data_IF_889983841170
#
_entry.id   IF_889983841170
#
_cell.length_a   1.000
_cell.length_b   1.000
_cell.length_c   1.000
_cell.angle_alpha   90.00
_cell.angle_beta   90.00
_cell.angle_gamma   90.00
#
_symmetry.space_group_name_H-M   'P 1'
#
loop_
_entity.id
_entity.type
_entity.pdbx_description
1 polymer ?
#
# COMPACT_ATOMS: atom_id res chain seq x y z
N UNK A 1 45.96 11.37 -15.06
CA UNK A 1 44.37 11.22 -15.20
C UNK A 1 43.43 10.62 -14.49
N UNK A 2 44.47 10.22 -13.66
CA UNK A 2 44.63 8.67 -12.57
C UNK A 2 44.27 9.28 -11.27
N UNK A 3 44.01 10.41 -10.73
CA UNK A 3 43.57 11.09 -9.72
C UNK A 3 42.58 11.19 -9.05
N UNK A 4 41.53 11.34 -10.19
CA UNK A 4 40.09 11.23 -10.27
C UNK A 4 39.27 10.33 -9.60
N UNK A 5 40.05 8.64 -9.72
CA UNK A 5 39.29 7.80 -9.69
C UNK A 5 39.05 7.12 -8.20
N UNK A 6 40.13 7.70 -6.95
CA UNK A 6 40.17 7.64 -6.04
C UNK A 6 39.22 8.39 -4.92
N UNK A 7 38.56 8.98 -5.24
CA UNK A 7 37.59 10.29 -4.53
C UNK A 7 36.39 9.83 -4.21
N UNK A 8 35.64 8.69 -4.31
CA UNK A 8 34.51 8.03 -4.61
C UNK A 8 34.73 6.44 -3.98
N UNK A 9 35.20 6.58 -2.75
CA UNK A 9 35.51 5.08 -1.62
C UNK A 9 34.05 4.38 -2.28
N UNK A 10 34.29 3.38 -2.81
CA UNK A 10 33.10 2.23 -3.03
C UNK A 10 31.90 2.05 -1.39
N UNK A 11 32.82 2.19 -0.42
CA UNK A 11 31.94 2.02 0.81
C UNK A 11 31.12 2.88 0.99
N UNK A 12 31.39 4.14 0.50
CA UNK A 12 30.92 5.86 0.86
C UNK A 12 29.50 5.83 0.10
N UNK A 13 29.50 5.59 -0.86
CA UNK A 13 28.55 5.08 -1.96
C UNK A 13 27.21 4.09 -1.45
N UNK A 14 27.54 3.18 -0.82
CA UNK A 14 26.92 2.40 -0.49
C UNK A 14 26.05 3.17 0.76
N UNK A 15 27.00 3.67 1.79
CA UNK A 15 26.24 4.32 2.92
C UNK A 15 25.12 5.19 2.77
N UNK A 16 25.79 6.24 1.79
CA UNK A 16 24.86 7.61 1.43
C UNK A 16 23.72 6.84 1.10
N UNK A 17 23.64 6.14 -0.37
CA UNK A 17 22.40 5.13 -0.80
C UNK A 17 21.68 4.45 0.17
N UNK A 18 22.20 3.68 0.92
CA UNK A 18 21.30 3.13 2.66
C UNK A 18 20.90 4.06 3.29
N UNK A 19 21.40 5.07 3.24
CA UNK A 19 20.68 5.92 4.36
C UNK A 19 19.63 6.86 3.11
N UNK A 20 19.69 7.55 2.30
CA UNK A 20 18.59 7.86 1.12
C UNK A 20 17.89 6.88 0.86
N UNK A 21 17.63 5.24 0.60
CA UNK A 21 16.90 4.55 0.72
C UNK A 21 15.80 4.48 2.35
N UNK A 22 16.61 4.66 3.34
CA UNK A 22 15.89 4.52 4.80
C UNK A 22 15.23 6.03 5.04
N UNK A 23 15.35 6.93 4.42
CA UNK A 23 14.82 8.68 4.31
C UNK A 23 13.79 7.97 3.41
N UNK A 24 13.44 7.71 2.19
CA UNK A 24 12.76 7.39 1.56
C UNK A 24 12.17 6.94 1.79
N UNK A 25 12.27 5.53 2.29
CA UNK A 25 11.03 4.46 2.60
C UNK A 25 10.06 5.07 4.03
N UNK A 26 11.16 6.02 4.78
CA UNK A 26 10.44 6.43 5.96
C UNK A 26 9.35 7.00 5.76
N UNK A 27 9.59 8.03 5.09
CA UNK A 27 8.88 9.19 4.10
C UNK A 27 7.51 8.46 3.77
N UNK A 28 7.55 7.30 3.27
CA UNK A 28 6.64 7.15 2.27
C UNK A 28 5.69 6.35 3.21
N UNK A 29 6.05 5.62 4.51
CA UNK A 29 5.77 5.36 5.58
C UNK A 29 4.93 5.57 6.21
N UNK A 30 5.15 7.28 6.76
CA UNK A 30 5.17 8.25 7.24
C UNK A 30 4.01 8.60 6.60
N UNK A 31 4.01 9.03 5.21
CA UNK A 31 2.34 9.20 4.08
C UNK A 31 1.69 8.60 4.42
N UNK A 32 1.66 6.88 4.24
CA UNK A 32 0.86 6.29 4.67
C UNK A 32 -0.04 6.06 6.15
N UNK A 33 0.72 6.14 6.92
CA UNK A 33 0.69 6.28 8.48
C UNK A 33 -0.28 7.62 8.75
N UNK A 34 0.69 8.94 8.45
CA UNK A 34 -0.85 10.09 8.41
C UNK A 34 -2.40 10.06 7.73
N UNK A 35 -2.41 9.08 6.56
CA UNK A 35 -3.07 8.95 5.62
C UNK A 35 -4.46 7.94 6.47
N UNK A 36 -3.72 6.88 6.98
CA UNK A 36 -4.51 5.93 7.47
C UNK A 36 -5.62 6.66 8.67
N UNK A 37 -4.13 7.08 10.16
CA UNK A 37 -4.66 8.09 10.84
C UNK A 37 -5.75 8.66 10.89
N UNK A 38 -5.83 9.66 9.71
CA UNK A 38 -7.05 10.53 9.46
C UNK A 38 -8.08 9.70 8.82
N UNK A 39 -8.01 8.59 8.07
CA UNK A 39 -9.45 7.86 7.62
C UNK A 39 -9.94 7.66 9.06
N UNK A 40 -9.24 6.95 9.67
CA UNK A 40 -9.43 6.37 10.63
C UNK A 40 -10.11 7.24 11.58
N UNK A 41 -9.89 8.32 12.23
CA UNK A 41 -10.35 9.46 12.94
C UNK A 41 -11.92 10.17 12.27
N UNK A 42 -11.57 9.91 10.98
CA UNK A 42 -12.95 10.30 10.32
C UNK A 42 -13.83 9.11 10.26
N UNK A 43 -13.40 8.18 9.96
CA UNK A 43 -14.56 7.16 9.95
C UNK A 43 -15.42 6.72 11.42
N UNK A 44 -14.60 7.08 12.71
CA UNK A 44 -15.39 6.92 13.87
C UNK A 44 -15.90 7.92 13.93
N UNK A 45 -15.80 9.46 13.73
CA UNK A 45 -16.42 10.88 13.31
C UNK A 45 -17.61 10.73 12.86
N UNK A 46 -17.61 9.87 11.23
CA UNK A 46 -18.60 9.76 10.94
C UNK A 46 -19.56 8.67 11.06
N UNK A 47 -19.17 7.62 11.22
CA UNK A 47 -19.37 6.27 12.13
C UNK A 47 -20.48 6.39 13.51
N UNK A 48 -20.00 7.29 14.15
CA UNK A 48 -21.20 7.46 15.29
C UNK A 48 -22.08 8.99 14.93
N UNK A 49 -21.86 9.31 13.14
CA UNK A 49 -23.01 10.17 13.58
C UNK A 49 -23.56 9.38 12.53
N UNK A 50 -24.91 8.48 12.89
CA UNK A 50 -25.95 8.08 12.00
C UNK A 50 -26.49 8.14 10.94
N UNK A 51 -26.58 9.29 10.43
CA UNK A 51 -26.97 10.10 9.76
C UNK A 51 -25.93 10.48 8.37
N UNK A 52 -24.80 10.08 8.36
CA UNK A 52 -23.61 10.55 7.11
C UNK A 52 -23.77 9.64 6.09
N UNK A 53 -24.88 9.26 5.44
CA UNK A 53 -24.70 8.29 4.08
C UNK A 53 -23.61 8.30 3.58
N UNK A 54 -24.00 7.22 2.61
CA UNK A 54 -23.05 6.51 1.60
C UNK A 54 -21.66 7.61 0.91
N UNK A 55 -22.62 8.92 0.44
CA UNK A 55 -21.40 10.02 -0.12
C UNK A 55 -19.98 10.42 0.61
N UNK A 56 -20.02 10.35 2.19
CA UNK A 56 -19.16 10.68 3.17
C UNK A 56 -17.66 9.61 2.91
N UNK A 57 -18.62 8.40 3.30
CA UNK A 57 -17.27 7.37 3.21
C UNK A 57 -16.67 7.21 1.87
N UNK A 58 -17.24 7.22 0.70
CA UNK A 58 -16.35 7.23 -0.42
C UNK A 58 -15.78 8.65 -0.41
N UNK A 59 -15.45 9.52 0.10
CA UNK A 59 -14.71 10.77 0.08
C UNK A 59 -13.63 10.58 0.87
N UNK A 60 -14.14 9.69 2.02
CA UNK A 60 -12.74 9.10 3.18
C UNK A 60 -11.70 8.77 2.56
N UNK A 61 -12.44 7.33 1.51
CA UNK A 61 -11.84 6.31 1.19
C UNK A 61 -11.14 7.26 0.04
N UNK A 62 -11.60 7.70 -0.91
CA UNK A 62 -10.28 8.71 -1.71
C UNK A 62 -9.58 9.20 -1.72
N UNK A 63 -9.88 9.77 -0.48
CA UNK A 63 -8.44 10.87 0.06
C UNK A 63 -7.47 9.80 0.79
N UNK A 64 -7.91 8.83 1.49
CA UNK A 64 -6.88 7.70 2.08
C UNK A 64 -6.18 7.43 0.79
N UNK A 65 -7.35 6.65 -0.38
CA UNK A 65 -5.82 6.08 -1.59
C UNK A 65 -5.25 7.27 -2.05
N UNK A 66 -5.46 8.39 -1.78
CA UNK A 66 -4.13 9.09 -2.06
C UNK A 66 -2.94 9.35 -1.64
N UNK A 67 -3.27 9.11 0.13
CA UNK A 67 -2.07 9.04 0.67
C UNK A 67 -1.63 7.46 0.53
N UNK A 68 -2.13 6.54 0.32
CA UNK A 68 -1.63 5.07 -0.01
C UNK A 68 -0.76 5.79 -1.23
N UNK A 69 -1.53 5.99 -2.13
CA UNK A 69 -0.99 5.98 -3.58
C UNK A 69 0.82 6.89 -3.86
N UNK A 70 0.76 8.13 -2.97
CA UNK A 70 1.91 8.92 -2.60
C UNK A 70 3.09 7.63 -1.80
N UNK A 71 2.48 7.40 -0.63
CA UNK A 71 2.99 6.80 -0.29
C UNK A 71 4.10 5.37 -0.30
N UNK A 72 3.22 4.47 -1.55
CA UNK A 72 3.82 3.70 -2.64
C UNK A 72 4.91 4.19 -3.46
N UNK A 73 4.33 5.32 -4.05
CA UNK A 73 5.68 5.74 -5.18
C UNK A 73 6.89 6.32 -4.05
N UNK A 74 6.77 6.59 -2.88
CA UNK A 74 8.45 6.91 -2.05
C UNK A 74 8.58 5.53 -1.84
N UNK A 75 8.16 4.74 -1.60
CA UNK A 75 8.52 2.95 -1.36
C UNK A 75 9.20 2.74 -2.55
N UNK A 76 8.62 2.28 -3.79
CA UNK A 76 9.07 2.42 -5.00
C UNK A 76 9.77 2.73 -5.67
N UNK A 77 10.22 4.15 -5.09
CA UNK A 77 11.86 5.05 -5.16
C UNK A 77 12.68 4.28 -4.20
N UNK A 78 12.36 4.12 -3.38
CA UNK A 78 13.73 3.20 -1.98
C UNK A 78 14.24 1.90 -2.82
N UNK A 79 12.58 0.86 -3.60
CA UNK A 79 13.41 -0.01 -4.06
C UNK A 79 14.12 0.18 -5.55
N UNK A 80 13.80 1.53 -5.72
CA UNK A 80 14.55 1.21 -7.06
C UNK A 80 15.64 1.86 -6.79
N UNK A 81 16.06 2.63 -5.93
CA UNK A 81 17.20 3.30 -5.36
C UNK A 81 18.58 2.21 -4.75
N UNK A 82 18.10 1.02 -4.14
CA UNK A 82 18.08 -0.14 -3.32
C UNK A 82 18.80 -1.17 -4.67
N UNK A 83 18.20 -1.14 -5.85
CA UNK A 83 18.30 -2.30 -7.03
C UNK A 83 19.54 -1.15 -7.63
N UNK A 84 19.71 -0.21 -7.88
CA UNK A 84 20.59 0.60 -8.14
C UNK A 84 22.00 0.32 -7.84
N UNK A 85 22.66 -0.15 -6.85
CA UNK A 85 23.75 0.71 -6.05
C UNK A 85 24.24 -0.85 -5.17
N UNK A 86 23.16 -1.82 -4.66
CA UNK A 86 23.13 -3.52 -5.08
C UNK A 86 23.61 -4.22 -5.48
N UNK A 87 24.82 -5.26 -5.95
CA UNK A 87 25.46 -6.09 -6.03
C UNK A 87 25.56 -7.10 -5.23
N UNK A 88 25.05 -7.59 -4.57
CA UNK A 88 25.18 -8.52 -2.91
C UNK A 88 24.44 -9.44 -3.26
N UNK A 89 24.59 -10.51 -3.10
CA UNK A 89 23.94 -11.78 -3.46
C UNK A 89 22.37 -12.16 -2.14
N UNK A 90 23.59 -11.20 -1.23
CA UNK A 90 22.78 -11.31 0.11
C UNK A 90 21.51 -10.17 -0.03
N UNK A 91 22.28 -8.89 -0.06
CA UNK A 91 20.95 -7.82 -0.24
C UNK A 91 19.78 -8.44 -1.33
N UNK A 92 20.31 -8.77 -2.88
CA UNK A 92 19.46 -9.48 -3.54
C UNK A 92 18.25 -10.60 -3.14
N UNK A 93 18.92 -11.57 -2.31
CA UNK A 93 17.90 -12.24 -1.14
C UNK A 93 16.75 -11.70 -0.38
N UNK A 94 17.36 -10.68 0.11
CA UNK A 94 16.84 -9.88 1.22
C UNK A 94 15.30 -9.31 0.26
N UNK A 95 16.09 -8.35 -0.45
CA UNK A 95 14.92 -7.90 -1.11
C UNK A 95 13.78 -8.61 -2.12
N UNK A 96 14.13 -9.97 -2.40
CA UNK A 96 13.40 -10.55 -3.60
C UNK A 96 12.48 -11.17 -2.05
N UNK A 97 13.18 -11.97 -0.77
CA UNK A 97 12.24 -12.21 0.23
C UNK A 97 11.27 -10.98 0.57
N UNK A 98 11.17 -9.97 0.77
CA UNK A 98 10.42 -8.87 1.23
C UNK A 98 9.62 -8.81 -0.31
N UNK A 99 9.67 -8.38 -1.29
CA UNK A 99 9.18 -8.31 -2.37
C UNK A 99 7.80 -9.86 -2.53
N UNK A 100 8.69 -11.03 -2.19
CA UNK A 100 7.86 -12.17 -2.56
C UNK A 100 6.81 -11.81 -1.10
N UNK A 101 7.21 -11.78 -0.08
CA UNK A 101 5.97 -12.24 1.55
C UNK A 101 4.90 -10.93 0.58
N UNK A 102 5.22 -9.28 0.43
CA UNK A 102 4.45 -8.04 -0.14
C UNK A 102 3.46 -8.77 -1.06
N UNK A 103 3.98 -9.43 -2.10
CA UNK A 103 3.00 -9.93 -3.21
C UNK A 103 2.04 -11.40 -2.53
N UNK A 104 2.49 -11.95 -1.81
CA UNK A 104 1.75 -13.20 -1.32
C UNK A 104 1.03 -12.50 -0.42
N UNK A 105 1.14 -11.69 0.44
CA UNK A 105 0.30 -11.36 1.28
C UNK A 105 -0.71 -10.57 0.90
N UNK A 106 -0.26 -9.14 -0.46
CA UNK A 106 -1.32 -8.67 -1.36
C UNK A 106 -2.40 -9.54 -1.90
N UNK A 107 -1.64 -10.77 -2.81
CA UNK A 107 -2.56 -11.68 -3.12
C UNK A 107 -3.53 -12.57 -2.43
N UNK A 108 -3.35 -12.95 -1.43
CA UNK A 108 -4.82 -13.42 -0.01
C UNK A 108 -5.54 -12.46 0.11
N UNK A 109 -5.08 -11.25 0.74
CA UNK A 109 -5.89 -10.15 0.56
C UNK A 109 -6.94 -9.50 -0.49
N UNK A 110 -6.43 -9.70 -1.66
CA UNK A 110 -7.05 -9.52 -2.69
C UNK A 110 -8.21 -10.82 -3.10
N UNK A 111 -7.69 -11.82 -3.06
CA UNK A 111 -8.61 -13.30 -3.29
C UNK A 111 -10.03 -12.83 -2.26
N UNK A 112 -9.56 -12.93 -0.76
CA UNK A 112 -10.50 -13.07 0.28
C UNK A 112 -11.38 -11.94 -0.04
N UNK A 113 -11.02 -10.46 -0.13
CA UNK A 113 -12.04 -9.90 -0.76
C UNK A 113 -13.27 -10.42 -2.00
N UNK A 114 -12.13 -11.07 -2.77
CA UNK A 114 -13.38 -11.10 -4.05
C UNK A 114 -13.80 -12.41 -3.60
N UNK A 115 -13.92 -13.55 -2.58
CA UNK A 115 -14.53 -14.08 -2.24
C UNK A 115 -15.88 -13.97 -1.39
N UNK A 116 -15.97 -12.69 -0.91
CA UNK A 116 -16.59 -12.46 0.13
C UNK A 116 -17.99 -11.10 -0.83
N UNK A 117 -17.17 -10.09 -1.84
CA UNK A 117 -17.63 -9.93 -2.74
C UNK A 117 -18.77 -10.70 -3.72
N UNK A 118 -18.33 -11.79 -3.74
CA UNK A 118 -19.20 -12.97 -4.54
C UNK A 118 -20.15 -13.39 -3.70
N UNK A 119 -20.58 -13.67 -2.50
CA UNK A 119 -21.00 -14.34 -1.15
C UNK A 119 -22.56 -12.77 -1.34
N UNK A 120 -21.47 -11.53 -1.31
CA UNK A 120 -22.91 -10.45 -0.92
C UNK A 120 -23.60 -10.63 -1.77
N UNK A 121 -23.01 -10.53 -3.50
CA UNK A 121 -24.36 -10.70 -4.75
C UNK A 121 -24.88 -11.55 -4.68
N UNK A 122 -24.43 -12.81 -4.05
CA UNK A 122 -25.38 -14.38 -4.02
C UNK A 122 -26.44 -13.93 -3.10
N UNK A 123 -26.31 -13.37 -1.88
CA UNK A 123 -27.58 -12.74 -1.30
C UNK A 123 -28.66 -11.67 -1.84
N UNK A 124 -27.96 -11.13 -2.38
CA UNK A 124 -28.76 -9.74 -3.03
C UNK A 124 -29.88 -10.40 -4.11
N UNK A 125 -29.37 -11.15 -5.12
CA UNK A 125 -30.09 -12.28 -5.81
C UNK A 125 -31.29 -13.03 -5.32
N UNK A 126 -30.63 -13.63 -4.47
CA UNK A 126 -31.85 -14.73 -3.94
C UNK A 126 -32.76 -14.02 -3.02
N UNK A 127 -32.67 -12.63 -2.32
CA UNK A 127 -33.54 -11.93 -1.83
C UNK A 127 -34.45 -10.86 -2.62
N UNK A 128 -33.64 -11.22 -3.96
CA UNK A 128 -35.03 -10.17 -5.09
C UNK A 128 -35.78 -11.62 -5.67
N UNK A 129 -35.41 -12.76 -5.97
CA UNK A 129 -36.38 -13.64 -6.72
C UNK A 129 -37.39 -14.71 -5.37
N UNK A 130 -37.25 -13.80 -4.27
CA UNK A 130 -38.11 -14.58 -3.05
C UNK A 130 -39.33 -13.76 -3.40
N UNK A 131 -39.16 -11.80 -3.84
CA UNK A 131 -40.32 -11.40 -3.74
C UNK A 131 -40.86 -11.35 -5.01
N UNK A 132 -40.27 -11.73 -5.95
CA UNK A 132 -41.06 -11.56 -6.98
C UNK A 132 -42.06 -13.01 -7.58
N UNK A 133 -41.69 -13.65 -6.85
CA UNK A 133 -42.49 -15.38 -6.74
C UNK A 133 -44.12 -14.91 -5.97
N UNK A 134 -44.09 -13.90 -4.96
CA UNK A 134 -45.24 -13.90 -4.22
C UNK A 134 -46.42 -13.22 -4.61
N UNK A 135 -46.19 -12.29 -5.63
CA UNK A 135 -47.35 -11.75 -6.34
C UNK A 135 -48.47 -12.59 -7.14
N UNK A 136 -49.36 -12.48 -5.97
CA UNK A 136 -51.13 -13.39 -7.05
C UNK A 136 -51.19 -12.78 -7.73
#
# INVERSE_FOLDING_TARGET
MDLLHNVLPEPLLHEVVDLLVRLVEAAGALVIFVGAVWAFVQFLVVGLRRRAGSRNFTAVRLRLGRFLALGLEFQLAGDILRTAVAPTFVEIGQLAAIAAIRTALNFFLAREIAEERAQLDQEGKQKQGTRGSSAP
#
